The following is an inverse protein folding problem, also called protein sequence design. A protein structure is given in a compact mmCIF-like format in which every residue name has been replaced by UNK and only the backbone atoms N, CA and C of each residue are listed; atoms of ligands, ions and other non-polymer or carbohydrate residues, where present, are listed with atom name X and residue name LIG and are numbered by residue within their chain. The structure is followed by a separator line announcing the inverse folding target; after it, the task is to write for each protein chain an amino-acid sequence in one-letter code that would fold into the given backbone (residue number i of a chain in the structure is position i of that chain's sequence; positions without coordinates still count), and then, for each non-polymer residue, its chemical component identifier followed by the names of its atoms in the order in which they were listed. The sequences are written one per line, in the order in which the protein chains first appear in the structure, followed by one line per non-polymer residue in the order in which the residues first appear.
data_IF_580587178491
#
_entry.id   IF_580587178491
#
_cell.length_a   1.000
_cell.length_b   1.000
_cell.length_c   1.000
_cell.angle_alpha   90.00
_cell.angle_beta   90.00
_cell.angle_gamma   90.00
#
_symmetry.space_group_name_H-M   'P 1'
#
loop_
_entity.id
_entity.type
_entity.pdbx_description
1 polymer ?
#
# COMPACT_ATOMS: atom_id res chain seq x y z
N UNK A 1 -8.76 11.11 -3.33
CA UNK A 1 -9.37 10.58 -4.27
C UNK A 1 -10.67 11.83 -4.72
N UNK A 2 -10.71 12.02 -3.35
CA UNK A 2 -12.54 12.52 -3.60
C UNK A 2 -12.10 13.86 -4.59
N UNK A 3 -11.05 14.71 -4.28
CA UNK A 3 -10.35 16.49 -4.34
C UNK A 3 -9.85 16.14 -6.11
N UNK A 4 -9.48 15.27 -6.50
CA UNK A 4 -9.26 14.69 -7.79
C UNK A 4 -10.56 14.47 -8.26
N UNK A 5 -11.27 13.77 -8.33
CA UNK A 5 -12.28 13.03 -8.89
C UNK A 5 -13.36 14.21 -9.33
N UNK A 6 -13.77 14.46 -8.05
CA UNK A 6 -14.83 15.55 -7.97
C UNK A 6 -14.72 17.13 -7.59
N UNK A 7 -13.58 17.35 -7.31
CA UNK A 7 -13.22 18.95 -7.14
C UNK A 7 -12.15 19.43 -7.75
N UNK A 8 -11.76 19.33 -9.19
CA UNK A 8 -10.45 19.06 -9.95
C UNK A 8 -9.99 20.64 -9.98
N UNK A 9 -11.18 21.59 -9.14
CA UNK A 9 -10.76 23.07 -9.42
C UNK A 9 -9.86 23.28 -8.26
N UNK A 10 -9.91 22.68 -7.40
CA UNK A 10 -9.12 22.39 -5.48
C UNK A 10 -7.86 21.93 -5.89
N UNK A 11 -8.08 20.72 -6.39
CA UNK A 11 -6.62 19.36 -6.74
C UNK A 11 -5.74 20.59 -7.59
N UNK A 12 -6.00 21.27 -8.47
CA UNK A 12 -5.20 22.40 -9.67
C UNK A 12 -5.08 23.78 -8.59
N UNK A 13 -5.15 23.48 -7.20
CA UNK A 13 -5.60 24.84 -6.46
C UNK A 13 -3.65 24.41 -5.00
N UNK A 14 -4.33 23.40 -5.00
CA UNK A 14 -3.03 22.61 -4.15
C UNK A 14 -2.04 21.60 -4.98
N UNK A 15 -2.35 21.36 -5.96
CA UNK A 15 -1.18 20.36 -6.66
C UNK A 15 -1.00 20.78 -8.30
N UNK A 16 -0.98 22.01 -8.50
CA UNK A 16 -0.19 23.43 -9.60
C UNK A 16 1.28 22.96 -9.39
N UNK A 17 1.84 22.57 -10.15
CA UNK A 17 3.50 22.50 -9.91
C UNK A 17 3.70 23.56 -10.89
N UNK A 18 2.88 24.57 -11.46
CA UNK A 18 3.81 26.18 -11.51
C UNK A 18 4.65 27.29 -10.68
N UNK A 19 4.62 26.67 -9.58
CA UNK A 19 5.12 27.25 -8.48
C UNK A 19 6.63 26.64 -8.01
N UNK A 20 7.20 25.22 -9.00
CA UNK A 20 8.04 24.82 -8.19
C UNK A 20 8.82 24.39 -9.62
N UNK A 21 9.42 24.79 -9.95
CA UNK A 21 10.63 23.96 -10.97
C UNK A 21 11.55 22.96 -10.51
N UNK A 22 10.90 21.42 -11.33
CA UNK A 22 11.73 20.28 -10.84
C UNK A 22 13.55 20.14 -11.21
N UNK A 23 13.59 20.77 -12.12
CA UNK A 23 15.15 21.12 -12.94
C UNK A 23 15.94 22.00 -11.67
N UNK A 24 15.53 22.70 -10.65
CA UNK A 24 15.99 23.02 -9.73
C UNK A 24 16.74 22.38 -8.77
N UNK A 25 16.56 21.46 -9.19
CA UNK A 25 16.51 20.35 -8.51
C UNK A 25 17.87 19.20 -9.20
N UNK A 26 19.24 19.20 -9.11
CA UNK A 26 20.07 18.77 -10.09
C UNK A 26 19.48 17.28 -10.06
N UNK A 27 19.65 16.98 -11.57
CA UNK A 27 19.38 15.38 -11.87
C UNK A 27 20.69 14.15 -10.89
N UNK A 28 21.91 14.57 -10.19
CA UNK A 28 22.51 13.93 -9.98
C UNK A 28 21.91 13.61 -8.21
N UNK A 29 21.64 14.76 -7.61
CA UNK A 29 21.12 14.53 -6.23
C UNK A 29 19.73 13.75 -6.12
N UNK A 30 18.85 13.24 -7.43
CA UNK A 30 18.11 12.68 -7.31
C UNK A 30 17.95 11.21 -8.27
N UNK A 31 19.04 10.98 -8.98
CA UNK A 31 19.59 9.95 -8.88
C UNK A 31 20.08 8.59 -8.13
N UNK A 32 19.68 7.42 -7.49
CA UNK A 32 20.31 6.99 -7.09
C UNK A 32 19.83 4.89 -7.45
N UNK A 33 20.68 4.88 -8.79
CA UNK A 33 20.62 3.43 -8.62
C UNK A 33 20.83 2.32 -7.87
N UNK A 34 22.05 2.39 -7.33
CA UNK A 34 21.97 1.43 -6.21
C UNK A 34 21.22 1.36 -5.57
N UNK A 35 20.17 2.37 -4.72
CA UNK A 35 18.93 2.17 -3.90
C UNK A 35 18.12 1.32 -5.28
N UNK A 36 17.58 1.74 -6.02
CA UNK A 36 17.07 1.47 -7.20
C UNK A 36 17.19 -0.21 -7.50
N UNK A 37 18.24 -0.52 -7.72
CA UNK A 37 18.75 -1.53 -7.42
C UNK A 37 18.57 -2.82 -6.83
N UNK A 38 18.75 -2.23 -5.61
CA UNK A 38 17.93 -3.24 -4.33
C UNK A 38 16.60 -3.13 -3.84
N UNK A 39 15.80 -1.99 -4.57
CA UNK A 39 14.46 -2.28 -4.48
C UNK A 39 14.19 -3.22 -5.22
N UNK A 40 14.30 -2.97 -6.57
CA UNK A 40 13.82 -3.67 -7.24
C UNK A 40 14.39 -5.17 -7.00
N UNK A 41 15.56 -5.71 -6.94
CA UNK A 41 16.09 -6.88 -6.81
C UNK A 41 15.26 -7.54 -5.29
N UNK A 42 15.01 -6.82 -4.47
CA UNK A 42 14.03 -7.24 -2.96
C UNK A 42 12.45 -7.25 -3.54
N UNK A 43 12.13 -6.37 -4.14
CA UNK A 43 10.59 -7.13 -5.10
C UNK A 43 10.46 -7.69 -5.59
N UNK A 44 11.37 -8.45 -6.73
CA UNK A 44 11.23 -9.76 -7.50
C UNK A 44 11.44 -11.01 -6.75
N UNK A 45 12.18 -10.68 -5.87
CA UNK A 45 12.42 -12.20 -4.39
C UNK A 45 11.44 -11.82 -3.78
N UNK A 46 10.92 -11.15 -3.07
CA UNK A 46 9.78 -11.10 -2.56
C UNK A 46 8.65 -11.48 -3.06
N UNK A 47 8.56 -11.20 -4.17
CA UNK A 47 7.34 -11.41 -5.18
C UNK A 47 6.87 -12.98 -4.78
N UNK A 48 8.12 -13.44 -5.63
CA UNK A 48 8.13 -14.86 -6.16
C UNK A 48 8.57 -15.75 -4.88
N UNK A 49 8.72 -15.26 -3.71
CA UNK A 49 8.54 -16.13 -2.50
C UNK A 49 7.73 -15.99 -1.83
N UNK A 50 6.38 -14.82 -2.48
CA UNK A 50 4.75 -14.53 -2.21
C UNK A 50 3.90 -15.64 -2.37
N UNK A 51 4.14 -15.82 -3.67
CA UNK A 51 3.51 -17.27 -4.97
C UNK A 51 3.48 -18.31 -4.01
N UNK A 52 4.42 -18.83 -4.01
CA UNK A 52 4.61 -20.76 -3.34
C UNK A 52 4.31 -20.54 -1.56
N UNK A 53 4.38 -19.25 -0.85
CA UNK A 53 3.72 -19.34 0.07
C UNK A 53 2.10 -18.79 0.75
N UNK A 54 1.31 -18.27 -0.06
CA UNK A 54 0.05 -18.02 -0.85
C UNK A 54 -0.79 -19.33 -1.17
N UNK A 55 -0.23 -20.08 -1.99
CA UNK A 55 -0.33 -21.24 -2.75
C UNK A 55 -0.40 -22.43 -1.70
N UNK A 56 0.24 -22.38 -1.03
CA UNK A 56 0.85 -23.50 0.78
C UNK A 56 -0.79 -22.75 1.78
N UNK A 57 -1.01 -21.56 1.56
CA UNK A 57 -1.65 -20.90 2.89
C UNK A 57 -3.14 -21.41 2.11
N UNK A 58 -3.30 -20.96 0.90
CA UNK A 58 -4.46 -21.10 0.33
C UNK A 58 -4.72 -22.64 0.50
N UNK A 59 -4.36 -23.72 0.58
CA UNK A 59 -4.97 -25.28 0.83
C UNK A 59 -5.53 -24.99 2.24
N UNK A 60 -5.79 -24.20 3.54
CA UNK A 60 -5.54 -24.32 4.52
C UNK A 60 -6.20 -23.47 5.27
N UNK A 61 -6.91 -22.43 3.85
CA UNK A 61 -8.49 -21.97 4.10
C UNK A 61 -9.78 -21.94 4.79
N UNK A 62 -9.38 -23.13 5.47
CA UNK A 62 -10.68 -23.41 6.37
C UNK A 62 -10.86 -22.76 7.53
N UNK A 63 -9.55 -22.16 8.54
CA UNK A 63 -9.36 -22.06 9.59
C UNK A 63 -9.43 -20.56 9.18
N UNK A 64 -10.26 -19.59 10.31
CA UNK A 64 -9.94 -18.11 9.89
C UNK A 64 -8.70 -17.76 9.77
N UNK A 65 -7.70 -17.81 10.40
CA UNK A 65 -6.06 -17.17 10.79
C UNK A 65 -5.44 -17.55 9.14
N UNK A 66 -5.89 -18.66 8.70
CA UNK A 66 -4.92 -18.81 7.21
C UNK A 66 -5.65 -17.82 6.06
N UNK A 67 -7.12 -17.41 6.28
CA UNK A 67 -7.80 -16.71 5.70
C UNK A 67 -7.94 -15.45 5.46
N UNK A 68 -7.10 -14.82 7.32
CA UNK A 68 -6.94 -13.23 6.90
C UNK A 68 -5.58 -13.48 6.61
N UNK A 69 -4.12 -14.63 6.71
CA UNK A 69 -3.01 -14.65 5.98
C UNK A 69 -2.90 -14.29 4.88
N UNK A 70 -4.22 -14.99 4.27
CA UNK A 70 -3.87 -14.86 2.58
C UNK A 70 -4.53 -13.61 1.81
N UNK A 71 -5.64 -12.93 2.86
CA UNK A 71 -5.83 -11.46 2.54
C UNK A 71 -4.20 -10.87 2.46
N UNK A 72 -4.19 -10.82 3.95
CA UNK A 72 -2.89 -9.67 3.68
C UNK A 72 -1.69 -10.00 2.88
N UNK A 73 -1.57 -11.55 2.91
CA UNK A 73 0.07 -11.87 1.54
C UNK A 73 -0.75 -11.21 0.11
N UNK A 74 -2.11 -11.33 -0.11
CA UNK A 74 -2.48 -10.40 -1.63
C UNK A 74 -1.90 -9.27 -1.38
N UNK A 75 -2.55 -8.36 -0.39
CA UNK A 75 -2.24 -7.27 -0.04
C UNK A 75 -0.88 -6.63 -0.04
N UNK A 76 -0.29 -7.65 0.40
CA UNK A 76 1.40 -7.59 0.46
C UNK A 76 1.63 -7.15 -0.69
N UNK A 77 1.26 -8.60 -1.63
CA UNK A 77 2.47 -8.58 -3.29
C UNK A 77 1.16 -7.38 -4.22
N UNK A 78 0.35 -6.48 -3.74
CA UNK A 78 -0.31 -5.08 -4.30
C UNK A 78 0.55 -4.34 -3.67
N UNK A 79 1.00 -3.92 -2.63
CA UNK A 79 1.48 -3.32 -2.46
C UNK A 79 3.12 -3.81 -3.05
N UNK A 80 4.23 -4.26 -2.92
CA UNK A 80 5.30 -4.66 -3.84
C UNK A 80 5.17 -4.31 -5.12
N UNK A 81 4.31 -4.49 -6.12
CA UNK A 81 3.78 -3.95 -6.96
C UNK A 81 3.79 -2.39 -7.28
N UNK A 82 2.44 -2.15 -6.51
CA UNK A 82 2.82 -0.42 -6.30
C UNK A 82 3.67 0.51 -5.45
N UNK A 83 4.53 -0.35 -5.27
CA UNK A 83 4.96 0.86 -4.36
C UNK A 83 6.75 -0.10 -3.82
N UNK A 84 6.82 -0.52 -4.26
CA UNK A 84 7.94 -1.86 -4.47
C UNK A 84 8.80 -1.48 -5.80
N UNK A 85 8.22 -1.87 -6.65
CA UNK A 85 8.42 -1.97 -8.09
C UNK A 85 8.81 0.04 -8.36
N UNK A 86 7.52 0.80 -8.14
CA UNK A 86 7.24 2.07 -8.50
C UNK A 86 8.79 2.53 -7.65
N UNK A 87 9.26 2.66 -6.66
CA UNK A 87 10.05 3.44 -5.70
C UNK A 87 11.85 2.87 -6.53
N UNK A 88 11.27 1.43 -6.63
CA UNK A 88 12.78 1.16 -7.74
C UNK A 88 13.01 1.95 -9.25
N UNK A 89 11.88 2.08 -9.73
CA UNK A 89 12.12 2.64 -10.87
C UNK A 89 12.09 4.11 -11.15
N UNK A 90 11.73 4.85 -9.45
CA UNK A 90 11.83 6.13 -9.63
C UNK A 90 13.04 6.18 -8.85
N UNK A 91 13.85 5.76 -8.45
CA UNK A 91 14.64 5.76 -7.81
C UNK A 91 16.04 6.12 -9.17
N UNK A 92 15.94 5.42 -10.17
CA UNK A 92 16.45 5.26 -11.65
C UNK A 92 16.16 6.68 -12.60
N UNK A 93 14.81 7.16 -12.46
CA UNK A 93 14.24 7.96 -13.45
C UNK A 93 14.79 9.64 -12.40
N UNK A 94 14.97 9.63 -11.18
CA UNK A 94 14.88 10.34 -9.89
C UNK A 94 13.39 11.28 -10.20
N UNK A 95 12.26 10.88 -10.43
CA UNK A 95 10.92 11.07 -9.97
C UNK A 95 10.73 11.90 -8.91
N UNK A 96 9.96 12.92 -9.08
CA UNK A 96 9.50 14.05 -8.22
C UNK A 96 7.72 14.02 -8.45
N UNK A 97 7.11 14.05 -7.60
CA UNK A 97 5.56 14.74 -8.00
C UNK A 97 5.38 15.45 -9.43
N UNK A 98 6.12 16.34 -9.48
CA UNK A 98 5.55 17.34 -10.58
C UNK A 98 5.34 16.70 -11.87
N UNK A 99 6.47 16.04 -12.18
CA UNK A 99 7.04 16.00 -13.99
C UNK A 99 5.94 14.89 -14.36
N UNK A 100 5.17 13.90 -13.04
CA UNK A 100 4.09 12.82 -13.70
C UNK A 100 2.91 13.19 -12.67
N UNK A 101 2.79 14.28 -12.18
CA UNK A 101 1.72 14.30 -11.07
C UNK A 101 -0.01 13.18 -10.91
N UNK A 102 -0.55 13.37 -12.13
CA UNK A 102 -1.91 12.77 -11.93
C UNK A 102 -1.21 11.35 -11.89
N UNK A 103 -0.29 10.51 -12.27
CA UNK A 103 0.18 9.20 -11.96
C UNK A 103 0.46 9.28 -10.31
N UNK A 104 1.30 10.33 -10.00
CA UNK A 104 1.88 9.90 -8.83
C UNK A 104 0.81 10.00 -7.78
N UNK A 105 -0.56 10.64 -7.65
CA UNK A 105 -1.41 11.33 -7.30
C UNK A 105 -2.34 10.05 -6.98
N UNK A 106 -2.53 9.44 -8.49
CA UNK A 106 -2.95 8.30 -7.90
C UNK A 106 -2.52 6.89 -7.56
N UNK A 107 -0.86 7.09 -8.04
CA UNK A 107 -0.44 5.77 -7.15
C UNK A 107 -0.10 5.64 -5.87
N UNK A 108 -0.04 6.98 -5.23
CA UNK A 108 0.08 7.41 -3.96
C UNK A 108 -1.17 7.45 -3.45
N UNK A 109 -2.15 7.43 -3.84
CA UNK A 109 -3.86 7.46 -3.28
C UNK A 109 -3.92 5.89 -2.75
N UNK A 110 -3.84 4.82 -3.73
CA UNK A 110 -3.52 3.54 -3.64
C UNK A 110 -2.62 2.80 -3.01
N UNK A 111 -1.31 3.37 -2.85
CA UNK A 111 -0.36 3.72 -1.90
C UNK A 111 -1.14 3.28 0.12
N UNK A 112 -1.65 4.73 0.03
CA UNK A 112 -2.61 5.02 1.15
C UNK A 112 -3.45 3.67 1.61
N UNK A 113 -4.38 3.68 0.88
CA UNK A 113 -5.62 2.33 0.73
C UNK A 113 -5.19 1.32 1.46
N UNK A 114 -3.67 0.85 0.35
CA UNK A 114 -2.90 -0.52 0.68
C UNK A 114 -2.50 -0.77 1.83
N UNK A 115 -1.80 0.82 2.31
CA UNK A 115 -1.55 0.40 3.64
C UNK A 115 -2.53 0.66 5.07
N UNK A 116 -3.44 1.47 4.77
CA UNK A 116 -4.82 1.16 5.99
C UNK A 116 -5.00 -0.23 5.80
N UNK A 117 -5.30 -0.95 4.54
CA UNK A 117 -6.38 -2.42 4.46
C UNK A 117 -4.96 -3.45 4.79
N UNK A 118 -4.16 -3.39 5.06
CA UNK A 118 -2.94 -4.36 5.45
C UNK A 118 -3.10 -4.02 6.99
N UNK A 119 -2.69 -3.02 7.53
CA UNK A 119 -2.50 -2.33 8.95
C UNK A 119 -4.06 -2.81 9.89
N UNK A 120 -5.15 -3.03 9.37
CA UNK A 120 -6.36 -3.09 9.77
C UNK A 120 -5.97 -4.65 9.46
N UNK A 121 -5.67 -5.18 8.79
CA UNK A 121 -6.17 -6.85 8.72
C UNK A 121 -4.56 -7.48 9.25
N UNK A 122 -3.61 -7.10 9.72
CA UNK A 122 -2.98 -7.33 10.87
C UNK A 122 -3.22 -7.17 11.95
N UNK A 123 -4.19 -6.01 12.21
CA UNK A 123 -4.58 -5.99 13.66
C UNK A 123 -6.14 -7.10 14.15
N UNK A 124 -6.85 -7.07 12.65
CA UNK A 124 -7.64 -8.31 12.97
C UNK A 124 -7.42 -10.34 13.23
N UNK A 125 -5.58 -10.25 12.47
CA UNK A 125 -5.13 -11.41 12.63
C UNK A 125 -4.54 -11.47 13.99
N UNK A 126 -4.17 -10.15 14.84
CA UNK A 126 -3.65 -10.58 16.14
C UNK A 126 -4.55 -10.74 17.17
N UNK A 127 -6.05 -10.22 16.59
CA UNK A 127 -7.01 -10.31 17.10
C UNK A 127 -7.32 -11.59 17.36
N UNK A 128 -7.55 -12.26 16.61
CA UNK A 128 -7.87 -13.78 15.90
C UNK A 128 -6.54 -14.56 16.97
N UNK A 129 -5.55 -14.63 16.93
CA UNK A 129 -4.33 -15.40 17.54
C UNK A 129 -4.46 -14.86 19.18
N UNK A 130 -4.94 -13.75 19.75
CA UNK A 130 -4.95 -13.30 20.58
C UNK A 130 -6.19 -14.15 21.43
N UNK A 131 -7.19 -14.54 20.27
CA UNK A 131 -8.63 -14.90 20.77
C UNK A 131 -8.33 -16.88 21.22
N UNK A 132 -7.84 -16.93 20.01
CA UNK A 132 -7.63 -18.51 19.87
C UNK A 132 -6.46 -18.81 21.57
N UNK A 133 -5.72 -18.40 21.54
CA UNK A 133 -5.02 -18.66 22.85
C UNK A 133 -5.57 -18.11 24.08
N UNK A 134 -6.88 -17.61 24.30
CA UNK A 134 -7.30 -17.44 25.52
C UNK A 134 -8.27 -18.34 25.94
N UNK A 135 -9.24 -18.65 24.52
CA UNK A 135 -10.35 -19.19 24.31
C UNK A 135 -10.38 -20.13 22.77
N UNK A 136 -10.64 -21.22 22.33
CA UNK A 136 -10.95 -21.60 21.07
C UNK A 136 -12.32 -21.23 20.49
N UNK A 137 -13.24 -21.13 21.41
CA UNK A 137 -14.42 -20.49 21.54
C UNK A 137 -15.24 -19.42 21.49
N UNK A 138 -14.07 -18.42 22.02
CA UNK A 138 -14.17 -17.01 21.53
C UNK A 138 -13.71 -16.72 20.73
N UNK A 139 -12.23 -17.30 19.60
CA UNK A 139 -12.14 -16.97 18.61
C UNK A 139 -13.33 -18.14 17.68
N UNK A 140 -13.98 -18.93 17.85
CA UNK A 140 -14.96 -19.31 16.99
C UNK A 140 -16.41 -18.20 16.79
N UNK A 141 -16.09 -17.69 18.14
CA UNK A 141 -17.22 -16.82 18.15
C UNK A 141 -17.49 -15.34 17.38
N UNK A 142 -15.97 -14.88 17.40
CA UNK A 142 -15.60 -13.65 16.50
C UNK A 142 -15.68 -14.13 15.03
N UNK A 143 -14.97 -15.35 14.78
CA UNK A 143 -13.88 -15.35 13.19
C UNK A 143 -15.04 -16.71 12.43
N UNK A 144 -15.80 -16.95 13.09
CA UNK A 144 -16.43 -18.04 12.16
C UNK A 144 -17.54 -17.72 11.61
N UNK A 145 -17.56 -18.56 10.33
CA UNK A 145 -18.59 -18.29 8.88
C UNK A 145 -18.62 -16.85 8.48
N UNK A 146 -19.87 -16.32 8.27
CA UNK A 146 -20.25 -15.11 7.78
C UNK A 146 -19.80 -13.78 8.57
N UNK A 147 -19.33 -14.27 9.82
CA UNK A 147 -18.50 -12.87 10.43
C UNK A 147 -17.18 -12.82 10.36
N UNK A 148 -16.51 -14.22 9.84
CA UNK A 148 -14.95 -13.53 8.70
C UNK A 148 -15.04 -12.75 7.73
N UNK A 149 -16.11 -12.37 6.99
CA UNK A 149 -16.57 -11.67 5.97
C UNK A 149 -16.57 -10.54 6.57
N UNK A 150 -17.51 -10.24 7.88
CA UNK A 150 -17.51 -8.80 8.38
C UNK A 150 -16.11 -7.90 8.31
N UNK A 151 -15.50 -8.61 8.87
CA UNK A 151 -13.65 -8.06 9.75
C UNK A 151 -13.10 -7.84 8.12
N UNK A 152 -13.50 -9.03 7.04
CA UNK A 152 -12.95 -8.15 5.82
C UNK A 152 -13.32 -7.17 5.03
N UNK A 153 -14.29 -7.27 4.95
CA UNK A 153 -15.17 -6.01 4.21
C UNK A 153 -14.81 -4.47 5.54
N UNK A 154 -14.65 -4.74 6.66
CA UNK A 154 -14.49 -3.82 7.53
C UNK A 154 -13.13 -3.16 7.17
N UNK A 155 -12.32 -4.00 6.91
CA UNK A 155 -10.32 -3.50 6.32
C UNK A 155 -10.80 -3.06 4.70
N UNK A 156 -11.46 -3.53 3.77
CA UNK A 156 -12.05 -3.06 2.66
C UNK A 156 -12.54 -1.55 2.57
N UNK A 157 -13.51 -1.46 3.86
CA UNK A 157 -14.45 0.22 3.77
C UNK A 157 -13.15 0.95 4.38
N UNK A 158 -12.24 0.54 5.38
CA UNK A 158 -11.64 1.25 5.91
C UNK A 158 -10.35 2.34 4.59
N UNK A 159 -9.88 0.61 4.10
CA UNK A 159 -8.94 1.28 2.80
C UNK A 159 -9.65 2.16 2.18
N UNK A 160 -11.10 2.07 1.40
CA UNK A 160 -11.50 2.96 0.59
C UNK A 160 -11.67 4.07 1.25
N UNK A 161 -12.15 4.46 2.21
CA UNK A 161 -12.22 5.45 3.12
C UNK A 161 -10.40 6.39 2.73
N UNK A 162 -9.36 5.51 3.16
CA UNK A 162 -7.89 6.26 2.47
C UNK A 162 -7.62 6.21 1.44
N UNK A 163 -8.11 5.77 0.59
CA UNK A 163 -8.41 6.35 -0.38
C UNK A 163 -9.15 7.58 -0.99
N UNK A 164 -9.96 7.64 -0.93
CA UNK A 164 -11.15 8.81 -1.18
C UNK A 164 -10.83 9.65 -0.70
N UNK A 165 -10.56 10.05 1.23
CA UNK A 165 -10.62 10.98 2.08
C UNK A 165 -9.03 11.36 2.59
N UNK A 166 -8.21 10.56 2.27
CA UNK A 166 -6.87 10.58 2.60
C UNK A 166 -5.68 11.15 2.00
N UNK A 167 -4.71 11.79 2.29
CA UNK A 167 -3.54 12.96 1.44
C UNK A 167 -2.95 11.58 1.02
N UNK A 168 -2.61 11.92 -0.03
CA UNK A 168 -1.54 10.51 -1.15
C UNK A 168 -0.45 10.49 -0.53
N UNK A 169 0.26 9.53 -0.35
CA UNK A 169 1.54 9.67 -0.53
C UNK A 169 2.19 10.10 -1.62
N UNK A 170 2.68 11.02 -1.54
CA UNK A 170 4.40 10.99 -2.96
C UNK A 170 6.18 10.77 -2.57
N UNK A 171 6.14 10.04 -3.89
CA UNK A 171 7.31 9.84 -3.31
C UNK A 171 8.59 11.17 -3.47
N UNK A 172 9.85 11.18 -3.14
CA UNK A 172 9.98 12.23 -3.15
C UNK A 172 12.09 11.33 -3.86
N UNK A 173 12.42 10.70 -4.93
CA UNK A 173 13.81 10.54 -5.04
C UNK A 173 14.73 11.24 -4.48
N UNK A 174 14.75 12.51 -3.81
CA UNK A 174 15.98 13.36 -3.11
C UNK A 174 16.00 12.10 -1.81
N UNK A 175 15.27 11.95 -1.12
CA UNK A 175 14.95 11.29 -0.15
C UNK A 175 14.85 9.93 0.15
N UNK A 176 14.47 9.49 -1.28
CA UNK A 176 14.51 8.29 -1.50
C UNK A 176 13.28 7.78 -0.93
N UNK A 177 12.02 8.39 -0.59
CA UNK A 177 10.93 7.99 0.46
C UNK A 177 9.38 8.67 0.24
N UNK A 178 8.15 7.58 0.43
CA UNK A 178 6.81 8.32 0.31
C UNK A 178 6.78 9.44 1.21
N UNK A 179 5.91 10.66 1.21
CA UNK A 179 5.66 11.41 2.19
C UNK A 179 3.75 11.88 1.87
N UNK A 180 3.48 12.35 3.02
CA UNK A 180 1.48 12.26 3.35
C UNK A 180 1.71 13.80 3.21
N UNK A 181 2.66 14.44 3.25
CA UNK A 181 2.60 16.00 3.26
C UNK A 181 3.34 16.70 2.30
N UNK A 182 2.42 17.39 0.92
CA UNK A 182 3.35 18.28 0.63
C UNK A 182 4.34 18.99 0.68
#
# INVERSE_FOLDING_TARGET
MEIYLLRRKEWEKFYNCNRINVEDVPFVERFHPLNGTVIIGLFVIFEVLYLPCLFAIYKHTEHSCYKLLFFIGISDMAMLLFHGLESGVYNFTGEMFCPNSNFNYVTGSFGAALFAMETSANIFLAIDRCSDFISPKLCEFFFNGKRFSFWIGFSIIFSLYYFFYVNPAFYNSVYMNWFMNP
#
